data_IF_447011713966
#
_entry.id   IF_447011713966
#
_cell.length_a   1.000
_cell.length_b   1.000
_cell.length_c   1.000
_cell.angle_alpha   90.00
_cell.angle_beta   90.00
_cell.angle_gamma   90.00
#
_symmetry.space_group_name_H-M   'P 1'
#
loop_
_entity.id
_entity.type
_entity.pdbx_description
1 polymer ?
#
# COMPACT_ATOMS: atom_id res chain seq x y z
N UNK A 1 -0.10 -17.59 18.04
CA UNK A 1 -0.73 -17.98 19.49
C UNK A 1 -0.24 -16.85 20.00
N UNK A 2 1.13 -16.89 20.59
CA UNK A 2 1.54 -15.96 21.99
C UNK A 2 1.03 -14.73 21.34
N UNK A 3 1.46 -14.04 20.19
CA UNK A 3 0.24 -12.66 19.57
C UNK A 3 -1.53 -13.13 19.42
N UNK A 4 -1.95 -13.46 19.86
CA UNK A 4 -2.96 -13.30 19.93
C UNK A 4 -3.49 -13.07 21.08
N UNK A 5 -3.01 -14.02 22.20
CA UNK A 5 -2.97 -14.00 23.52
C UNK A 5 -2.47 -12.35 24.07
N UNK A 6 -1.48 -11.52 23.65
CA UNK A 6 -1.33 -10.81 23.60
C UNK A 6 -2.33 -9.59 23.30
N UNK A 7 -2.66 -9.91 22.32
CA UNK A 7 -3.93 -8.63 21.73
C UNK A 7 -5.04 -9.23 22.41
N UNK A 8 -5.35 -10.10 23.22
CA UNK A 8 -7.08 -10.23 23.67
C UNK A 8 -6.60 -10.07 25.08
N UNK A 9 -5.46 -10.00 25.36
CA UNK A 9 -4.91 -9.44 27.11
C UNK A 9 -5.07 -7.90 26.89
N UNK A 10 -4.29 -7.14 25.76
CA UNK A 10 -3.86 -5.73 26.13
C UNK A 10 -4.13 -4.72 25.34
N UNK A 11 -4.92 -4.75 24.37
CA UNK A 11 -6.08 -4.51 23.37
C UNK A 11 -7.06 -4.66 23.41
N UNK A 12 -7.76 -5.15 21.85
CA UNK A 12 -9.58 -5.16 22.24
C UNK A 12 -9.71 -6.61 21.64
N UNK A 13 -10.93 -6.96 21.55
CA UNK A 13 -11.28 -8.25 21.13
C UNK A 13 -11.42 -8.39 19.23
N UNK A 14 -11.91 -6.99 18.75
CA UNK A 14 -11.79 -6.93 17.42
C UNK A 14 -10.51 -6.69 17.09
N UNK A 15 -9.45 -6.29 17.33
CA UNK A 15 -8.21 -6.32 17.01
C UNK A 15 -7.76 -7.52 17.43
N UNK A 16 -7.81 -8.46 18.32
CA UNK A 16 -7.29 -9.87 18.14
C UNK A 16 -8.15 -10.47 17.24
N UNK A 17 -8.88 -10.61 16.79
CA UNK A 17 -10.01 -10.84 15.82
C UNK A 17 -9.22 -10.92 14.25
N UNK A 18 -9.20 -9.83 13.96
CA UNK A 18 -8.49 -8.49 12.45
C UNK A 18 -6.75 -9.38 12.61
N UNK A 19 -6.32 -9.50 13.81
CA UNK A 19 -5.06 -10.26 13.66
C UNK A 19 -5.35 -11.60 13.58
N UNK A 20 -6.11 -12.62 13.77
CA UNK A 20 -6.29 -13.67 13.19
C UNK A 20 -6.45 -13.95 12.09
N UNK A 21 -7.39 -13.23 11.33
CA UNK A 21 -7.57 -13.14 9.93
C UNK A 21 -6.91 -13.08 9.32
N UNK A 22 -5.99 -11.56 9.47
CA UNK A 22 -4.47 -11.34 9.10
C UNK A 22 -3.64 -12.56 8.94
N UNK A 23 -3.39 -12.90 10.05
CA UNK A 23 -2.21 -14.46 9.93
C UNK A 23 -3.07 -15.38 9.46
N UNK A 24 -4.07 -16.12 8.92
CA UNK A 24 -4.51 -16.98 8.51
C UNK A 24 -4.66 -16.46 7.11
N UNK A 25 -4.98 -15.43 6.44
CA UNK A 25 -4.90 -14.76 5.37
C UNK A 25 -3.78 -14.99 4.45
N UNK A 26 -2.45 -14.32 5.23
CA UNK A 26 -1.58 -14.26 4.63
C UNK A 26 -0.88 -15.46 4.54
N UNK A 27 -0.83 -16.41 5.50
CA UNK A 27 -0.15 -17.83 5.56
C UNK A 27 -0.83 -18.74 4.37
N UNK A 28 -2.08 -18.70 4.60
CA UNK A 28 -3.21 -19.65 3.59
C UNK A 28 -3.37 -19.07 2.04
N UNK A 29 -4.04 -17.58 2.37
CA UNK A 29 -4.22 -17.81 0.57
C UNK A 29 -3.01 -16.72 0.40
N UNK A 30 -2.12 -15.77 1.21
CA UNK A 30 -1.31 -15.50 0.29
C UNK A 30 -0.41 -16.20 -0.09
N UNK A 31 0.54 -16.96 0.81
CA UNK A 31 1.83 -17.48 1.29
C UNK A 31 1.52 -18.69 0.63
N UNK A 32 0.98 -19.64 0.63
CA UNK A 32 0.36 -21.32 0.34
C UNK A 32 -0.17 -20.98 -1.16
N UNK A 33 -1.22 -20.22 -1.19
CA UNK A 33 -2.09 -20.13 -2.86
C UNK A 33 -1.64 -19.09 -3.62
N UNK A 34 -1.50 -17.80 -3.38
CA UNK A 34 -1.09 -17.15 -4.30
C UNK A 34 0.07 -16.46 -4.53
N UNK A 35 0.73 -16.70 -3.83
CA UNK A 35 2.44 -16.12 -4.00
C UNK A 35 3.09 -16.42 -5.15
N UNK A 36 2.95 -18.13 -4.93
CA UNK A 36 3.93 -18.77 -6.60
C UNK A 36 2.67 -18.82 -7.35
N UNK A 37 1.43 -18.58 -7.60
CA UNK A 37 0.36 -19.31 -8.66
C UNK A 37 -0.02 -18.19 -9.24
N UNK A 38 0.09 -16.99 -9.02
CA UNK A 38 -0.80 -15.49 -9.66
C UNK A 38 0.25 -14.41 -10.08
N UNK A 39 -0.18 -13.53 -10.63
CA UNK A 39 0.15 -12.46 -11.17
C UNK A 39 -0.84 -11.09 -10.09
N UNK A 40 -1.53 -11.60 -9.22
CA UNK A 40 -2.06 -10.69 -8.61
C UNK A 40 -1.57 -11.03 -7.08
N UNK A 41 -0.27 -11.59 -7.11
CA UNK A 41 0.07 -11.89 -5.58
C UNK A 41 0.52 -10.83 -5.00
N UNK A 42 0.47 -9.51 -5.29
CA UNK A 42 0.89 -7.89 -5.11
C UNK A 42 -0.35 -7.30 -4.41
N UNK A 43 -1.46 -7.56 -4.96
CA UNK A 43 -2.82 -7.16 -4.60
C UNK A 43 -3.35 -7.77 -3.50
N UNK A 44 -3.41 -9.05 -3.69
CA UNK A 44 -3.91 -9.87 -2.34
C UNK A 44 -3.06 -9.78 -1.22
N UNK A 45 -1.34 -9.77 -1.41
CA UNK A 45 -0.56 -9.75 -0.21
C UNK A 45 -0.39 -7.94 -0.08
N UNK A 46 -1.01 -7.38 -0.62
CA UNK A 46 -1.46 -6.07 0.06
C UNK A 46 -2.61 -6.08 0.79
N UNK A 47 -3.39 -6.78 0.55
CA UNK A 47 -5.01 -6.92 1.33
C UNK A 47 -4.29 -7.37 2.77
N UNK A 48 -3.14 -8.34 2.87
CA UNK A 48 -3.03 -8.60 3.84
C UNK A 48 -1.62 -7.42 4.52
N UNK A 49 -0.85 -7.25 3.39
CA UNK A 49 0.08 -5.95 4.25
C UNK A 49 -0.63 -4.76 4.55
N UNK A 50 -1.62 -4.55 4.61
CA UNK A 50 -2.43 -3.14 5.12
C UNK A 50 -3.61 -3.25 6.13
N UNK A 51 -3.69 -4.88 6.50
CA UNK A 51 -4.34 -4.92 7.25
C UNK A 51 -3.80 -4.45 9.01
N UNK A 52 -2.64 -4.38 9.25
CA UNK A 52 -2.00 -3.44 10.70
C UNK A 52 -2.67 -1.83 10.59
N UNK A 53 -3.16 -1.29 9.70
CA UNK A 53 -3.71 0.00 10.23
C UNK A 53 -5.08 -0.61 10.42
N UNK A 54 -5.79 -1.56 10.39
CA UNK A 54 -7.36 -1.59 11.24
C UNK A 54 -6.98 -2.52 12.33
N UNK A 55 -5.91 -2.77 12.44
CA UNK A 55 -5.72 -3.78 13.67
C UNK A 55 -4.89 -2.91 14.70
N UNK A 56 -4.44 -2.11 14.52
CA UNK A 56 -3.96 -0.96 14.93
C UNK A 56 -5.01 -0.09 15.24
N UNK A 57 -6.04 0.58 14.63
CA UNK A 57 -7.13 1.42 14.85
C UNK A 57 -8.18 0.51 15.87
N UNK A 58 -8.48 -0.54 15.61
CA UNK A 58 -9.33 -1.14 16.50
C UNK A 58 -8.55 -1.46 18.04
N UNK A 59 -6.99 -1.46 17.73
CA UNK A 59 -7.19 -1.85 19.12
C UNK A 59 -6.62 -0.80 20.53
N UNK A 60 -7.33 0.30 19.88
CA UNK A 60 -7.46 1.86 20.87
C UNK A 60 -9.28 2.00 21.23
N UNK A 61 -10.04 1.76 19.74
CA UNK A 61 -10.77 2.62 19.47
C UNK A 61 -11.93 1.17 19.53
N UNK A 62 -12.00 0.01 19.43
CA UNK A 62 -12.74 -1.19 19.53
C UNK A 62 -13.41 -1.21 18.41
N UNK A 63 -13.20 -0.46 17.14
CA UNK A 63 -14.30 0.09 16.10
C UNK A 63 -13.43 -0.05 15.09
N UNK A 64 -14.40 -0.09 13.47
CA UNK A 64 -13.63 0.66 12.58
C UNK A 64 -14.39 1.55 12.00
N UNK A 65 -13.69 2.81 12.09
CA UNK A 65 -14.46 4.29 11.63
C UNK A 65 -14.04 4.30 10.05
N UNK A 66 -14.53 5.15 9.76
CA UNK A 66 -14.25 5.67 8.36
C UNK A 66 -12.87 5.90 8.11
N UNK A 67 -12.42 6.61 8.66
CA UNK A 67 -10.82 7.44 9.20
C UNK A 67 -9.82 5.81 8.79
N UNK A 68 -10.25 4.65 9.40
CA UNK A 68 -9.18 3.47 9.55
C UNK A 68 -9.82 3.16 8.12
N UNK A 69 -10.44 2.74 7.82
CA UNK A 69 -10.78 2.14 6.24
C UNK A 69 -9.90 3.31 5.59
N UNK A 70 -10.67 4.17 5.32
CA UNK A 70 -9.58 5.35 4.26
C UNK A 70 -8.27 5.18 4.45
N UNK A 71 -7.68 4.93 5.57
CA UNK A 71 -6.10 4.89 5.82
C UNK A 71 -5.77 3.57 5.37
N UNK A 72 -6.16 2.39 5.28
CA UNK A 72 -6.21 1.18 5.13
C UNK A 72 -5.90 0.91 3.05
N UNK A 73 -6.96 2.06 2.64
CA UNK A 73 -7.09 1.81 1.07
C UNK A 73 -6.21 2.57 0.27
N UNK A 74 -5.18 3.45 1.48
CA UNK A 74 -3.93 4.25 1.24
C UNK A 74 -2.93 3.20 0.98
N UNK A 75 -2.58 3.17 2.34
CA UNK A 75 -2.05 1.84 2.14
C UNK A 75 -1.96 0.70 0.93
N UNK A 76 -3.15 0.61 0.81
CA UNK A 76 -3.53 -1.01 0.29
C UNK A 76 -2.94 -1.10 -1.31
N UNK A 77 -3.71 0.64 -1.83
CA UNK A 77 -3.75 1.06 -2.88
C UNK A 77 -1.91 1.61 -3.62
N UNK A 78 -1.29 1.72 -2.48
CA UNK A 78 0.35 2.05 -2.52
C UNK A 78 0.88 1.31 -3.12
N UNK A 79 0.52 -0.58 -2.32
CA UNK A 79 1.76 -1.19 -2.32
C UNK A 79 1.42 -1.87 -3.69
N UNK A 80 0.95 -1.94 -4.72
CA UNK A 80 1.28 -2.38 -6.23
C UNK A 80 1.96 -1.17 -6.81
N UNK A 81 1.94 -0.39 -6.59
CA UNK A 81 2.80 0.62 -7.37
C UNK A 81 4.34 0.90 -6.74
N UNK A 82 4.07 0.64 -5.53
CA UNK A 82 5.64 0.79 -4.84
C UNK A 82 6.54 -0.78 -5.59
N UNK A 83 5.89 -2.31 -5.48
CA UNK A 83 6.52 -3.30 -5.40
C UNK A 83 6.43 -3.53 -6.93
N UNK A 84 5.86 -2.74 -7.43
CA UNK A 84 6.03 -3.06 -9.29
C UNK A 84 6.96 -2.52 -9.69
N UNK A 85 7.19 -1.47 -9.46
CA UNK A 85 8.75 -0.12 -9.51
C UNK A 85 9.87 -1.28 -8.95
N UNK A 86 9.58 -2.03 -8.15
CA UNK A 86 10.82 -2.99 -7.53
C UNK A 86 10.67 -4.11 -8.04
N UNK A 87 9.64 -4.62 -8.80
CA UNK A 87 9.35 -6.03 -9.82
C UNK A 87 10.58 -5.79 -11.14
N UNK A 88 9.97 -4.07 -11.60
CA UNK A 88 10.66 -4.01 -12.88
C UNK A 88 11.78 -3.46 -12.79
N UNK A 89 12.61 -3.21 -11.71
CA UNK A 89 13.68 -3.70 -11.25
C UNK A 89 14.95 -5.31 -11.29
N UNK A 90 14.21 -5.84 -10.47
CA UNK A 90 14.60 -6.75 -10.18
C UNK A 90 13.93 -7.94 -11.13
N UNK A 91 13.42 -7.66 -12.71
CA UNK A 91 12.63 -8.83 -13.51
C UNK A 91 13.44 -9.73 -13.56
N UNK A 92 14.79 -10.31 -13.78
CA UNK A 92 15.33 -11.27 -14.21
C UNK A 92 15.92 -12.20 -12.95
N UNK A 93 15.79 -11.69 -12.08
CA UNK A 93 15.97 -12.34 -10.46
C UNK A 93 14.19 -13.17 -10.44
N UNK A 94 13.14 -12.47 -10.42
CA UNK A 94 11.82 -12.61 -10.07
C UNK A 94 11.58 -13.94 -11.01
N UNK A 95 12.29 -13.52 -12.55
CA UNK A 95 11.96 -14.73 -13.35
C UNK A 95 12.41 -16.02 -13.32
N UNK A 96 14.03 -16.20 -12.99
CA UNK A 96 14.85 -16.83 -12.22
C UNK A 96 14.42 -17.98 -10.92
N UNK A 97 13.42 -16.85 -10.19
CA UNK A 97 12.87 -17.43 -9.08
C UNK A 97 11.61 -18.57 -9.75
N UNK A 98 11.02 -18.32 -10.46
CA UNK A 98 9.27 -18.69 -10.99
C UNK A 98 8.20 -18.31 -10.70
N UNK A 99 9.13 -16.59 -9.82
CA UNK A 99 7.54 -15.59 -8.94
C UNK A 99 7.61 -14.93 -10.49
N UNK A 100 5.75 -15.47 -10.72
CA UNK A 100 4.71 -14.70 -11.80
C UNK A 100 4.57 -13.11 -11.32
N UNK A 101 5.94 -12.27 -10.88
CA UNK A 101 5.10 -10.86 -10.64
C UNK A 101 4.60 -10.16 -11.66
N UNK A 102 3.25 -9.55 -11.68
CA UNK A 102 3.37 -8.67 -13.05
C UNK A 102 3.86 -8.18 -14.09
N UNK A 103 5.05 -7.31 -13.21
CA UNK A 103 6.21 -7.29 -14.45
C UNK A 103 7.26 -8.18 -15.24
N UNK A 104 6.88 -9.22 -14.76
CA UNK A 104 6.91 -10.20 -15.49
C UNK A 104 6.51 -11.19 -16.55
N UNK A 105 5.63 -11.24 -16.27
CA UNK A 105 4.05 -12.18 -16.85
C UNK A 105 3.70 -11.28 -17.51
N UNK A 106 3.57 -9.65 -17.52
CA UNK A 106 2.50 -8.90 -18.18
C UNK A 106 3.75 -8.00 -19.47
N UNK A 107 3.12 -7.05 -20.30
CA UNK A 107 3.59 -6.07 -21.15
C UNK A 107 3.62 -4.62 -19.99
N UNK A 108 4.90 -4.15 -20.86
CA UNK A 108 5.21 -3.16 -19.76
C UNK A 108 3.74 -1.89 -19.74
N UNK A 109 2.94 -1.92 -21.31
CA UNK A 109 1.98 -0.88 -21.32
C UNK A 109 0.42 -1.66 -20.03
N UNK A 110 0.55 -2.65 -20.14
CA UNK A 110 -0.51 -3.30 -18.90
C UNK A 110 0.22 -3.03 -17.47
N UNK A 111 1.35 -3.16 -16.99
CA UNK A 111 1.92 -2.59 -15.82
C UNK A 111 1.74 -0.85 -15.59
N UNK A 112 2.15 -0.14 -16.17
CA UNK A 112 2.14 1.13 -16.67
C UNK A 112 0.80 1.30 -16.19
N UNK A 113 -0.24 0.82 -16.78
CA UNK A 113 -1.87 1.06 -16.64
C UNK A 113 -2.24 0.57 -15.37
N UNK A 114 -2.22 -0.51 -15.10
CA UNK A 114 -2.34 -0.96 -13.93
C UNK A 114 -1.73 -0.42 -12.63
N UNK A 115 -0.39 0.14 -12.56
CA UNK A 115 0.24 1.56 -11.54
C UNK A 115 -0.58 2.54 -11.65
N UNK A 116 -1.57 2.71 -12.53
CA UNK A 116 -1.60 4.30 -12.72
C UNK A 116 -3.02 4.91 -12.33
N UNK A 117 -4.08 3.08 -12.34
CA UNK A 117 -5.14 2.64 -11.65
C UNK A 117 -5.43 2.98 -10.04
N UNK A 118 -3.90 2.20 -9.65
CA UNK A 118 -3.64 1.72 -8.41
C UNK A 118 -3.21 3.45 -8.00
N UNK A 119 -2.58 4.20 -8.48
CA UNK A 119 -1.76 5.54 -7.98
C UNK A 119 -3.31 6.14 -7.84
N UNK A 120 -4.19 6.65 -8.81
CA UNK A 120 -5.27 7.16 -8.91
C UNK A 120 -6.22 6.83 -7.33
N UNK A 121 -6.25 5.81 -7.36
CA UNK A 121 -6.88 5.15 -5.75
C UNK A 121 -6.57 5.75 -4.49
N UNK A 122 -4.90 5.48 -4.68
CA UNK A 122 -4.11 5.64 -3.60
C UNK A 122 -4.29 7.53 -3.26
N UNK A 123 -4.63 8.38 -4.32
CA UNK A 123 -4.67 9.59 -4.26
C UNK A 123 -6.33 9.90 -3.63
N UNK A 124 -7.31 9.36 -4.09
CA UNK A 124 -8.51 9.27 -3.92
C UNK A 124 -8.86 9.15 -2.38
N UNK A 125 -7.62 7.99 -2.07
CA UNK A 125 -8.06 7.14 -0.84
C UNK A 125 -6.86 8.33 0.16
N UNK A 126 -6.48 8.96 -0.14
CA UNK A 126 -5.93 9.98 0.70
C UNK A 126 -6.42 10.81 0.87
N UNK A 127 -6.89 11.56 -0.29
CA UNK A 127 -8.29 13.16 0.30
C UNK A 127 -9.39 12.28 0.84
N UNK A 128 -9.91 11.10 0.96
CA UNK A 128 -10.58 10.80 1.63
C UNK A 128 -10.25 10.29 3.23
N UNK A 129 -9.22 9.98 2.96
CA UNK A 129 -8.39 10.00 4.68
C UNK A 129 -8.16 11.26 5.40
N UNK A 130 -7.85 12.51 5.09
CA UNK A 130 -7.83 13.66 5.39
C UNK A 130 -9.47 14.17 5.53
N UNK A 131 -10.50 13.72 4.72
CA UNK A 131 -11.95 14.12 4.97
C UNK A 131 -12.38 13.44 6.14
N UNK A 132 -12.24 12.43 6.11
CA UNK A 132 -12.77 11.19 6.93
C UNK A 132 -12.45 11.28 8.59
N UNK A 133 -10.82 12.03 8.67
CA UNK A 133 -10.32 12.57 9.78
C UNK A 133 -10.43 13.35 10.41
N UNK A 134 -11.34 14.36 9.80
CA UNK A 134 -11.51 15.89 9.82
C UNK A 134 -10.81 16.87 9.85
N UNK A 135 -9.47 16.24 9.31
CA UNK A 135 -7.93 17.39 9.11
C UNK A 135 -7.99 18.66 8.71
N UNK A 136 -7.09 20.35 9.38
CA UNK A 136 -7.06 21.03 8.49
C UNK A 136 -7.26 20.76 6.92
N UNK A 137 -7.41 22.19 6.53
CA UNK A 137 -7.55 22.06 4.92
C UNK A 137 -5.80 22.39 4.63
N UNK A 138 -5.13 22.77 4.95
CA UNK A 138 -4.07 22.62 4.88
C UNK A 138 -3.32 21.26 4.35
N UNK A 139 -3.79 20.48 5.11
CA UNK A 139 -3.20 18.83 5.16
C UNK A 139 -4.07 18.18 3.73
N UNK A 140 -4.93 18.77 3.38
CA UNK A 140 -5.65 17.82 2.47
C UNK A 140 -4.64 18.78 0.87
N UNK A 141 -3.96 19.98 1.62
CA UNK A 141 -3.47 20.52 0.04
C UNK A 141 -1.97 20.16 -0.45
N UNK A 142 -1.44 19.77 1.01
CA UNK A 142 -0.34 18.51 1.24
C UNK A 142 -0.31 17.88 0.49
N UNK A 143 -1.27 17.38 0.80
CA UNK A 143 -1.86 16.33 0.56
C UNK A 143 -1.95 15.52 -0.96
N UNK A 144 -2.84 16.28 -1.62
CA UNK A 144 -3.15 16.34 -3.35
C UNK A 144 -1.77 16.41 -3.70
N UNK A 145 -0.78 18.04 -3.10
CA UNK A 145 0.17 18.01 -3.92
C UNK A 145 1.32 16.98 -3.80
N UNK A 146 1.32 15.95 -2.62
CA UNK A 146 2.57 14.90 -2.54
C UNK A 146 1.73 13.53 -3.20
N UNK A 147 0.68 13.72 -3.87
CA UNK A 147 -0.25 12.51 -4.57
C UNK A 147 0.01 12.80 -6.28
N UNK A 148 0.33 14.28 -6.14
CA UNK A 148 0.68 14.51 -7.75
C UNK A 148 1.96 14.20 -8.27
N UNK A 149 2.87 14.80 -6.91
CA UNK A 149 4.44 14.44 -6.81
C UNK A 149 4.41 13.08 -7.63
N UNK A 150 3.86 11.94 -6.75
CA UNK A 150 3.71 10.48 -6.81
C UNK A 150 3.67 10.30 -8.81
N UNK A 151 2.37 11.01 -8.66
CA UNK A 151 1.84 10.72 -10.11
C UNK A 151 2.80 11.45 -11.15
N UNK A 152 3.40 12.16 -10.98
CA UNK A 152 4.69 12.88 -11.85
C UNK A 152 5.65 11.56 -12.08
N UNK A 153 6.09 10.90 -10.85
CA UNK A 153 6.63 10.23 -10.98
C UNK A 153 6.29 8.42 -12.18
N UNK A 154 5.42 8.69 -11.66
CA UNK A 154 4.81 7.59 -13.35
C UNK A 154 4.33 8.06 -14.25
N UNK A 155 4.08 9.25 -14.81
CA UNK A 155 4.56 9.79 -16.25
C UNK A 155 6.08 9.64 -16.87
N UNK A 156 7.24 9.52 -15.75
CA UNK A 156 8.26 9.62 -16.36
C UNK A 156 8.83 7.87 -16.57
N UNK A 157 7.76 6.92 -16.10
CA UNK A 157 7.96 5.55 -16.78
C UNK A 157 7.82 5.39 -18.55
N UNK A 158 8.68 5.50 -19.13
CA UNK A 158 7.59 5.44 -20.48
C UNK A 158 8.64 3.90 -20.86
N UNK A 159 7.75 3.25 -21.38
CA UNK A 159 8.04 2.02 -21.90
C UNK A 159 8.98 1.59 -22.61
N UNK A 160 9.54 2.78 -23.65
CA UNK A 160 10.50 2.49 -24.67
C UNK A 160 11.83 3.04 -24.12
N UNK A 161 11.74 3.92 -23.12
CA UNK A 161 13.12 4.62 -22.44
C UNK A 161 14.30 3.55 -22.10
N UNK A 162 15.52 3.72 -22.65
CA UNK A 162 16.72 2.64 -22.02
C UNK A 162 17.05 2.69 -20.79
N UNK A 163 16.45 4.02 -19.85
CA UNK A 163 16.45 3.92 -18.56
C UNK A 163 15.16 3.43 -17.42
N UNK A 164 14.53 2.59 -18.51
CA UNK A 164 13.14 2.14 -17.89
C UNK A 164 13.42 1.52 -16.23
N UNK A 165 14.68 0.81 -16.42
CA UNK A 165 14.65 -0.03 -14.97
C UNK A 165 15.18 0.70 -13.66
N UNK A 166 15.72 2.08 -14.36
CA UNK A 166 16.68 2.96 -13.23
C UNK A 166 15.31 4.20 -13.24
N UNK A 167 14.35 4.66 -13.57
CA UNK A 167 13.62 5.19 -13.67
C UNK A 167 12.30 4.46 -12.14
N UNK A 168 12.08 3.32 -12.44
CA UNK A 168 11.31 2.40 -11.91
C UNK A 168 12.16 2.50 -10.29
N UNK A 169 13.18 2.13 -10.87
CA UNK A 169 14.63 2.24 -8.70
C UNK A 169 13.96 3.55 -8.19
N UNK A 170 13.48 4.43 -9.12
CA UNK A 170 13.23 6.34 -8.65
C UNK A 170 12.08 5.80 -8.23
N UNK A 171 10.94 5.47 -8.55
CA UNK A 171 9.89 5.29 -8.01
C UNK A 171 9.28 4.49 -6.76
N UNK A 172 10.18 3.44 -6.65
CA UNK A 172 10.29 2.99 -5.40
C UNK A 172 11.01 3.50 -4.24
N UNK A 173 11.87 4.19 -4.65
CA UNK A 173 11.89 5.34 -3.60
C UNK A 173 11.44 6.50 -3.46
N UNK A 174 10.71 6.97 -4.32
CA UNK A 174 9.86 8.38 -3.99
C UNK A 174 8.43 7.53 -3.23
N UNK A 175 7.88 6.70 -3.49
CA UNK A 175 7.00 5.79 -2.71
C UNK A 175 6.86 5.91 -1.37
N UNK A 176 8.65 5.26 -0.94
CA UNK A 176 8.82 5.54 0.59
C UNK A 176 8.74 6.79 0.80
N UNK A 177 9.73 7.49 0.20
CA UNK A 177 9.45 9.10 0.83
C UNK A 177 8.34 9.49 0.99
N UNK A 178 7.10 9.47 -0.25
CA UNK A 178 5.60 9.56 -0.42
C UNK A 178 4.91 9.44 1.33
N UNK A 179 5.14 8.19 1.36
CA UNK A 179 4.44 7.41 2.66
C UNK A 179 4.58 7.76 3.70
N UNK A 180 6.40 8.43 4.10
CA UNK A 180 6.79 8.60 5.12
C UNK A 180 6.21 10.37 5.35
N UNK A 181 6.80 10.96 4.76
CA UNK A 181 6.19 11.99 4.11
C UNK A 181 4.32 12.30 4.74
N UNK A 182 3.72 11.67 4.09
CA UNK A 182 2.09 11.42 4.53
C UNK A 182 1.98 10.89 5.83
N UNK A 183 2.96 10.20 6.19
CA UNK A 183 2.67 10.00 7.61
C UNK A 183 3.16 11.10 8.77
N UNK A 184 3.98 11.86 8.46
CA UNK A 184 4.39 13.03 9.56
C UNK A 184 3.19 13.64 9.13
N UNK A 185 2.75 14.15 7.81
CA UNK A 185 1.92 15.03 7.78
C UNK A 185 0.43 14.63 8.30
N UNK A 186 0.13 13.34 8.71
CA UNK A 186 -1.14 13.08 9.34
C UNK A 186 -0.65 13.16 11.25
N UNK A 187 0.39 13.45 11.53
CA UNK A 187 0.71 13.46 12.54
C UNK A 187 0.96 14.82 13.12
N UNK A 188 1.35 15.78 12.10
CA UNK A 188 1.30 17.27 12.68
C UNK A 188 0.00 17.50 12.55
N UNK A 189 -0.70 17.11 11.71
CA UNK A 189 -1.86 17.36 11.07
C UNK A 189 -3.02 17.55 12.16
N UNK A 190 -3.05 16.08 12.61
CA UNK A 190 -3.57 16.07 14.03
C UNK A 190 -2.78 17.10 15.47
N UNK A 191 -2.32 16.80 15.40
CA UNK A 191 -1.51 17.71 16.56
C UNK A 191 -2.09 19.43 16.53
N UNK A 192 -2.37 20.26 15.21
CA UNK A 192 -2.32 21.23 14.87
C UNK A 192 -4.06 21.67 14.80
N UNK A 193 -4.66 20.29 15.02
CA UNK A 193 -6.40 20.40 14.42
C UNK A 193 -6.77 21.30 16.07
#
# INVERSE_FOLDING_TARGET
ALALIIFWVFTTPLATLLALIAIVFYVVVYTMALKQRTSQNIVWGGAAGCMPVLIGWSAVTNSLSATAWAFFFVIFFWTPPHFWALAIKYKDDYAAAGTPMLPVVATKGRVHREMWFHTILMIASSVWLIVAAELPLWALVVTIALGLVFAVQLVALKEGSAEYAKVAGKIFQWSITYLSLLSVLLVVAQLLS
#
